data_IF_168461479058
#
_entry.id   IF_168461479058
#
_cell.length_a   1.000
_cell.length_b   1.000
_cell.length_c   1.000
_cell.angle_alpha   90.00
_cell.angle_beta   90.00
_cell.angle_gamma   90.00
#
_symmetry.space_group_name_H-M   'P 1'
#
loop_
_entity.id
_entity.type
_entity.pdbx_description
1 polymer ?
#
# COMPACT_ATOMS: atom_id res chain seq x y z
N UNK A 1 77.10 -18.13 56.05
CA UNK A 1 76.35 -18.90 55.17
C UNK A 1 75.24 -18.17 54.74
N UNK A 2 74.99 -17.96 53.50
CA UNK A 2 73.92 -16.95 52.58
C UNK A 2 72.78 -17.55 53.27
N UNK A 3 71.92 -15.95 53.58
CA UNK A 3 70.22 -16.45 53.72
C UNK A 3 70.04 -16.25 52.54
N UNK A 4 69.07 -17.43 51.35
CA UNK A 4 68.24 -17.40 50.31
C UNK A 4 67.43 -16.72 50.41
N UNK A 5 67.06 -15.72 50.15
CA UNK A 5 66.07 -14.34 49.87
C UNK A 5 65.08 -15.01 48.80
N UNK A 6 64.42 -15.34 48.61
CA UNK A 6 63.01 -15.96 47.92
C UNK A 6 62.38 -14.80 47.55
N UNK A 7 62.38 -14.77 46.56
CA UNK A 7 62.40 -13.36 45.47
C UNK A 7 61.11 -14.18 45.24
N UNK A 8 59.86 -13.58 45.78
CA UNK A 8 58.33 -13.43 45.33
C UNK A 8 57.94 -12.53 44.13
N UNK A 9 57.79 -12.86 43.38
CA UNK A 9 57.85 -11.84 41.80
C UNK A 9 56.69 -11.22 42.21
N UNK A 10 56.77 -9.97 42.29
CA UNK A 10 55.72 -8.64 42.04
C UNK A 10 54.60 -9.14 41.75
N UNK A 11 53.08 -8.41 42.78
CA UNK A 11 51.52 -8.75 41.87
C UNK A 11 51.68 -8.11 40.54
N UNK A 12 52.48 -7.70 39.81
CA UNK A 12 52.59 -7.04 38.09
C UNK A 12 53.17 -8.29 37.56
N UNK A 13 53.73 -8.48 38.04
CA UNK A 13 54.65 -9.41 37.56
C UNK A 13 53.80 -10.98 36.90
N UNK A 14 52.84 -11.59 38.19
CA UNK A 14 51.73 -12.29 38.42
C UNK A 14 51.00 -11.89 37.48
N UNK A 15 50.44 -11.07 37.33
CA UNK A 15 49.25 -10.38 36.32
C UNK A 15 49.72 -10.73 34.62
N UNK A 16 50.97 -10.08 34.58
CA UNK A 16 51.17 -10.49 32.96
C UNK A 16 51.63 -11.84 32.59
N UNK A 17 52.32 -12.69 33.68
CA UNK A 17 52.53 -14.33 33.25
C UNK A 17 50.98 -14.78 32.77
N UNK A 18 50.30 -14.51 33.79
CA UNK A 18 48.66 -14.99 33.72
C UNK A 18 48.09 -14.55 32.44
N UNK A 19 48.12 -13.24 32.09
CA UNK A 19 47.51 -12.93 30.74
C UNK A 19 48.25 -13.67 29.44
N UNK A 20 49.69 -13.98 29.40
CA UNK A 20 50.61 -14.10 28.32
C UNK A 20 49.96 -15.65 28.21
N UNK A 21 49.98 -16.23 29.53
CA UNK A 21 49.08 -17.94 29.25
C UNK A 21 47.70 -18.31 28.96
N UNK A 22 47.33 -17.35 29.05
CA UNK A 22 45.79 -16.65 28.65
C UNK A 22 45.65 -16.67 27.29
N UNK A 23 46.73 -16.23 26.21
CA UNK A 23 46.84 -15.69 25.12
C UNK A 23 47.26 -16.57 24.25
N UNK A 24 47.85 -17.65 25.29
CA UNK A 24 48.80 -18.92 24.46
C UNK A 24 47.87 -19.97 24.59
N UNK A 25 46.87 -19.99 25.60
CA UNK A 25 45.57 -21.04 25.51
C UNK A 25 44.69 -20.07 24.19
N UNK A 26 44.38 -19.39 24.19
CA UNK A 26 42.90 -18.87 23.09
C UNK A 26 43.95 -19.10 21.65
N UNK A 27 44.91 -19.02 21.88
CA UNK A 27 46.13 -19.55 20.14
C UNK A 27 45.79 -21.05 20.13
N UNK A 28 45.18 -22.05 20.90
CA UNK A 28 44.94 -23.35 20.48
C UNK A 28 46.51 -23.97 21.36
N UNK A 29 47.21 -23.58 22.46
CA UNK A 29 48.11 -24.48 22.68
C UNK A 29 48.07 -25.30 23.88
N UNK A 30 48.30 -26.76 24.35
CA UNK A 30 47.60 -27.44 25.51
C UNK A 30 48.69 -27.19 26.63
N UNK A 31 47.90 -27.02 27.64
CA UNK A 31 48.51 -26.67 29.12
C UNK A 31 49.55 -26.73 29.14
N UNK A 32 50.12 -28.35 28.87
CA UNK A 32 51.42 -28.81 28.83
C UNK A 32 51.89 -28.20 28.53
N UNK A 33 52.22 -27.56 27.08
CA UNK A 33 52.95 -26.25 26.51
C UNK A 33 53.08 -25.37 27.35
N UNK A 34 51.98 -24.71 27.20
CA UNK A 34 52.16 -23.49 28.15
C UNK A 34 52.69 -23.51 29.13
N UNK A 35 52.73 -24.86 30.15
CA UNK A 35 53.18 -24.92 31.16
C UNK A 35 55.18 -24.84 31.11
N UNK A 36 55.51 -25.76 30.30
CA UNK A 36 56.92 -25.26 29.42
C UNK A 36 57.34 -24.76 28.71
N UNK A 37 56.60 -23.85 28.32
CA UNK A 37 57.54 -22.29 27.85
C UNK A 37 57.03 -21.31 28.53
N UNK A 38 56.19 -21.14 29.74
CA UNK A 38 56.03 -20.20 30.58
C UNK A 38 56.23 -20.55 32.05
N UNK A 39 57.29 -21.95 32.02
CA UNK A 39 57.84 -22.20 33.79
C UNK A 39 56.58 -22.25 34.58
N UNK A 40 55.58 -22.68 34.50
CA UNK A 40 54.40 -22.56 35.54
C UNK A 40 54.05 -24.08 35.58
N UNK A 41 53.98 -24.49 37.06
CA UNK A 41 53.14 -25.13 37.14
C UNK A 41 51.67 -25.61 36.56
N UNK A 42 51.49 -26.43 35.74
CA UNK A 42 50.29 -27.10 34.89
C UNK A 42 49.08 -27.19 35.47
N UNK A 43 49.54 -27.64 37.15
CA UNK A 43 47.86 -26.66 37.93
C UNK A 43 47.45 -26.06 38.16
N UNK A 44 48.81 -24.77 38.15
CA UNK A 44 48.37 -23.65 38.31
C UNK A 44 47.39 -22.96 37.27
N UNK A 45 47.99 -22.96 35.95
CA UNK A 45 47.57 -22.78 34.57
C UNK A 45 45.83 -22.90 34.46
N UNK A 46 45.53 -24.33 35.15
CA UNK A 46 44.38 -25.31 34.64
C UNK A 46 43.64 -24.45 36.12
N UNK A 47 44.04 -23.94 37.14
CA UNK A 47 43.73 -23.28 38.13
C UNK A 47 42.63 -22.07 37.84
N UNK A 48 43.37 -21.35 36.81
CA UNK A 48 42.90 -20.29 36.07
C UNK A 48 42.31 -20.28 35.40
N UNK A 49 42.50 -20.91 34.56
CA UNK A 49 41.30 -21.65 33.44
C UNK A 49 40.20 -21.67 33.79
N UNK A 50 39.97 -22.72 34.75
CA UNK A 50 38.68 -22.95 35.68
C UNK A 50 38.13 -21.47 36.59
N UNK A 51 38.79 -20.93 37.16
CA UNK A 51 38.18 -19.84 37.82
C UNK A 51 38.09 -18.44 36.46
N UNK A 52 38.29 -18.41 35.68
CA UNK A 52 37.95 -17.33 34.76
C UNK A 52 37.13 -17.88 33.24
N UNK A 53 37.03 -19.25 33.95
CA UNK A 53 36.41 -19.64 32.85
C UNK A 53 36.65 -19.89 31.28
N UNK A 54 38.33 -19.83 30.82
CA UNK A 54 38.36 -19.71 29.50
C UNK A 54 37.61 -20.51 28.32
N UNK A 55 37.24 -21.52 28.63
CA UNK A 55 36.41 -21.93 27.62
C UNK A 55 35.20 -21.78 27.11
N UNK A 56 34.36 -21.04 28.12
CA UNK A 56 33.17 -20.06 28.22
C UNK A 56 33.07 -18.82 27.35
N UNK A 57 34.56 -18.42 27.05
CA UNK A 57 34.46 -17.45 25.90
C UNK A 57 34.74 -17.58 24.92
N UNK A 58 33.53 -17.28 24.20
CA UNK A 58 33.58 -17.62 22.63
C UNK A 58 35.27 -16.48 21.85
N UNK A 59 34.74 -16.77 20.64
CA UNK A 59 35.99 -16.18 19.92
C UNK A 59 35.58 -15.21 19.79
N UNK A 60 33.92 -14.37 19.64
CA UNK A 60 34.39 -12.74 19.42
C UNK A 60 34.39 -12.24 20.61
N UNK A 61 34.42 -13.07 21.91
CA UNK A 61 34.75 -12.03 23.44
C UNK A 61 36.53 -12.29 23.48
N UNK A 62 36.80 -12.94 22.76
CA UNK A 62 38.38 -13.35 22.81
C UNK A 62 39.04 -11.83 22.03
N UNK A 63 38.55 -11.59 21.16
CA UNK A 63 39.30 -10.30 19.81
C UNK A 63 38.52 -9.22 20.76
N UNK A 64 37.41 -8.93 21.51
CA UNK A 64 37.21 -8.13 22.05
C UNK A 64 37.92 -7.71 23.21
N UNK A 65 38.28 -8.24 24.11
CA UNK A 65 39.50 -8.02 25.16
C UNK A 65 40.68 -8.41 24.83
N UNK A 66 41.30 -8.52 23.43
CA UNK A 66 42.62 -8.25 23.18
C UNK A 66 42.29 -6.63 22.44
N UNK A 67 41.44 -6.66 21.35
CA UNK A 67 41.40 -4.67 21.04
C UNK A 67 41.11 -3.79 22.68
N UNK A 68 40.47 -3.98 23.52
CA UNK A 68 40.26 -3.69 24.74
C UNK A 68 41.67 -3.31 25.72
N UNK A 69 42.05 -4.60 25.75
CA UNK A 69 43.76 -4.47 26.10
C UNK A 69 44.78 -3.38 25.65
N UNK A 70 44.47 -3.55 23.85
CA UNK A 70 45.10 -2.64 23.38
C UNK A 70 44.96 -1.39 23.18
N UNK A 71 43.71 -0.84 23.64
CA UNK A 71 43.04 0.38 23.58
C UNK A 71 43.68 1.06 24.41
N UNK A 72 43.32 0.06 25.90
CA UNK A 72 43.56 0.91 27.06
C UNK A 72 45.50 0.78 27.21
N UNK A 73 45.94 0.04 26.70
CA UNK A 73 47.73 0.85 26.52
C UNK A 73 47.89 1.83 25.91
N UNK A 74 47.09 1.74 24.36
CA UNK A 74 47.22 3.22 23.89
C UNK A 74 46.89 4.57 24.85
N UNK A 75 45.67 4.38 25.82
CA UNK A 75 45.28 5.59 26.18
C UNK A 75 46.19 5.55 27.54
N UNK A 76 46.58 4.98 28.32
CA UNK A 76 47.48 5.28 29.18
C UNK A 76 48.85 5.68 28.55
N UNK A 77 49.17 5.75 27.06
CA UNK A 77 50.88 6.21 27.00
C UNK A 77 50.65 7.44 27.24
N UNK A 78 51.98 8.24 27.97
CA UNK A 78 52.24 9.72 28.48
C UNK A 78 52.69 10.37 26.87
N UNK A 79 52.94 10.20 26.03
CA UNK A 79 53.81 10.61 24.89
C UNK A 79 53.02 9.72 23.95
N UNK A 80 51.98 10.42 23.38
CA UNK A 80 51.32 10.26 22.10
C UNK A 80 51.71 10.64 20.89
N UNK A 81 52.25 9.75 20.02
CA UNK A 81 51.96 9.84 18.53
C UNK A 81 51.48 10.05 17.71
N UNK A 82 51.07 10.84 16.39
CA UNK A 82 49.54 10.63 15.13
C UNK A 82 49.39 9.38 14.53
N UNK A 83 50.08 8.39 14.58
CA UNK A 83 50.01 6.98 14.89
C UNK A 83 49.30 6.48 16.00
N UNK A 84 49.85 6.60 17.00
CA UNK A 84 48.60 6.41 18.10
C UNK A 84 47.55 6.68 17.95
N UNK A 85 47.41 7.67 18.04
CA UNK A 85 46.00 8.68 17.61
C UNK A 85 45.25 7.54 16.15
N UNK A 86 45.72 7.68 15.42
CA UNK A 86 45.14 6.82 14.34
C UNK A 86 44.72 5.25 14.89
N UNK A 87 45.36 4.41 15.55
CA UNK A 87 45.31 3.45 16.01
C UNK A 87 44.10 3.67 16.90
N UNK A 88 44.29 4.29 17.83
CA UNK A 88 43.20 4.89 18.84
C UNK A 88 41.59 4.53 18.18
N UNK A 89 41.56 5.41 16.93
CA UNK A 89 40.24 5.35 16.03
C UNK A 89 40.41 4.04 15.35
N UNK A 90 40.76 3.56 14.66
CA UNK A 90 40.70 2.63 14.21
C UNK A 90 40.14 1.14 15.30
N UNK A 91 40.83 1.34 16.71
CA UNK A 91 40.51 0.06 17.33
C UNK A 91 38.62 0.54 18.30
N UNK A 92 38.55 1.98 18.16
CA UNK A 92 37.59 2.36 18.85
C UNK A 92 36.23 2.01 18.20
N UNK A 93 36.47 2.02 15.92
CA UNK A 93 35.76 1.72 15.16
C UNK A 93 35.68 0.32 15.41
N UNK A 94 36.32 -0.57 15.41
CA UNK A 94 36.54 -2.16 15.69
C UNK A 94 35.46 -2.51 17.05
N UNK A 95 35.58 -1.80 18.36
CA UNK A 95 34.93 -1.84 19.51
C UNK A 95 32.97 -1.68 18.98
N UNK A 96 33.11 -0.56 17.98
CA UNK A 96 31.87 -0.26 17.35
C UNK A 96 31.11 -1.21 16.72
N UNK A 97 31.44 -1.61 15.73
CA UNK A 97 31.52 -2.96 15.33
C UNK A 97 30.97 -4.10 15.82
N UNK A 98 31.88 -4.71 16.57
CA UNK A 98 31.37 -5.41 17.82
C UNK A 98 30.49 -5.30 18.57
N UNK A 99 30.02 -4.33 19.19
CA UNK A 99 28.93 -3.70 19.98
C UNK A 99 27.40 -3.82 19.14
N UNK A 100 27.23 -3.65 17.82
CA UNK A 100 26.76 -3.90 16.80
C UNK A 100 26.08 -5.04 16.18
N UNK A 101 26.95 -5.55 15.79
CA UNK A 101 27.32 -7.02 15.61
C UNK A 101 26.01 -8.10 17.14
N UNK A 102 27.11 -7.67 18.44
CA UNK A 102 25.78 -8.02 19.37
C UNK A 102 24.58 -8.49 19.37
N UNK A 103 24.55 -6.87 19.29
CA UNK A 103 22.71 -6.22 19.35
C UNK A 103 22.30 -6.74 18.33
N UNK A 104 22.90 -7.49 17.20
CA UNK A 104 21.45 -8.12 16.23
C UNK A 104 21.73 -9.46 16.60
N UNK A 105 22.93 -10.32 16.88
CA UNK A 105 23.16 -11.64 17.65
C UNK A 105 22.25 -12.10 19.08
N UNK A 106 21.61 -11.19 19.54
CA UNK A 106 21.12 -10.82 20.84
C UNK A 106 19.38 -11.13 20.64
N UNK A 107 18.92 -10.56 19.16
CA UNK A 107 17.94 -10.30 19.31
C UNK A 107 17.10 -9.25 19.18
N UNK A 108 17.61 -8.62 19.76
CA UNK A 108 17.47 -6.68 20.24
C UNK A 108 17.76 -6.04 19.08
N UNK A 109 18.31 -6.24 18.21
CA UNK A 109 18.92 -5.94 17.04
C UNK A 109 18.47 -6.30 15.35
N UNK A 110 18.30 -5.15 14.07
CA UNK A 110 17.92 -5.26 13.40
C UNK A 110 19.12 -4.90 11.98
N UNK A 111 18.61 -5.62 10.81
CA UNK A 111 19.62 -5.09 9.96
C UNK A 111 20.34 -4.00 9.92
N UNK A 112 19.38 -2.68 10.57
CA UNK A 112 19.80 -1.11 10.01
C UNK A 112 21.18 -1.48 11.06
N UNK A 113 21.18 -1.98 12.50
CA UNK A 113 22.01 -2.10 13.34
C UNK A 113 24.05 -2.41 12.64
N UNK A 114 23.34 -3.40 11.65
CA UNK A 114 24.60 -3.92 10.77
C UNK A 114 25.18 -2.99 9.80
N UNK A 115 24.22 -2.16 9.20
CA UNK A 115 24.53 -1.79 8.37
C UNK A 115 23.62 -0.06 8.38
N UNK A 116 24.39 0.97 8.80
CA UNK A 116 23.66 2.15 8.88
C UNK A 116 23.41 3.01 7.44
N UNK A 117 23.71 2.15 6.37
CA UNK A 117 23.60 3.08 4.86
C UNK A 117 22.02 2.38 4.70
N UNK A 118 21.68 0.89 5.22
CA UNK A 118 20.28 1.07 5.18
C UNK A 118 19.14 1.85 5.52
N UNK A 119 19.39 2.79 7.16
CA UNK A 119 19.02 3.99 7.59
C UNK A 119 18.94 5.10 6.61
N UNK A 120 20.04 5.04 5.59
CA UNK A 120 20.11 6.12 5.00
C UNK A 120 18.90 5.81 3.62
N UNK A 121 18.74 4.81 2.81
CA UNK A 121 18.14 4.25 1.66
C UNK A 121 16.29 4.56 2.06
N UNK A 122 15.73 4.20 3.25
CA UNK A 122 14.59 4.71 3.69
C UNK A 122 14.05 6.53 4.20
N UNK A 123 15.41 7.11 4.03
CA UNK A 123 15.20 8.33 4.20
C UNK A 123 14.30 9.21 3.54
N UNK A 124 14.02 8.94 2.48
CA UNK A 124 13.56 9.75 1.28
C UNK A 124 11.52 9.38 1.52
N UNK A 125 10.78 10.58 1.74
CA UNK A 125 9.60 10.47 1.54
C UNK A 125 8.84 9.05 0.50
N UNK A 126 8.61 8.01 1.14
CA UNK A 126 7.87 7.29 0.23
C UNK A 126 6.53 8.37 -0.17
N UNK A 127 6.42 8.46 -1.47
CA UNK A 127 5.63 8.90 -2.35
C UNK A 127 4.54 7.96 -2.09
N UNK A 128 3.21 8.27 -1.30
CA UNK A 128 2.07 7.46 -1.29
C UNK A 128 2.10 7.15 -2.88
N UNK A 129 1.25 5.81 -2.32
CA UNK A 129 1.04 4.94 -4.27
C UNK A 129 0.05 6.20 -4.15
N UNK A 130 -0.53 6.62 -5.47
CA UNK A 130 -1.79 6.94 -6.24
C UNK A 130 -2.79 5.80 -6.24
N UNK A 131 -3.56 6.53 -5.16
CA UNK A 131 -5.25 5.68 -4.60
C UNK A 131 -5.85 5.30 -6.11
N UNK A 132 -5.86 4.23 -6.85
CA UNK A 132 -6.39 3.81 -7.82
C UNK A 132 -5.85 4.19 -8.91
N UNK A 133 -4.93 4.23 -9.23
CA UNK A 133 -3.55 4.40 -10.53
C UNK A 133 -4.25 3.57 -11.66
N UNK A 134 -4.44 4.20 -12.41
CA UNK A 134 -4.52 3.62 -13.70
C UNK A 134 -3.34 3.76 -15.21
N UNK A 135 -2.62 3.22 -15.57
CA UNK A 135 -1.71 3.88 -16.29
C UNK A 135 -2.59 3.47 -17.84
N UNK A 136 -2.27 4.22 -18.90
CA UNK A 136 -2.73 3.98 -19.93
C UNK A 136 -2.42 3.41 -20.77
N UNK A 137 -2.20 2.43 -20.73
CA UNK A 137 -2.19 0.76 -20.99
C UNK A 137 -3.67 0.02 -20.43
N UNK A 138 -3.47 0.41 -19.41
CA UNK A 138 -4.67 0.07 -18.61
C UNK A 138 -5.73 0.43 -19.03
N UNK A 139 -6.36 1.39 -19.28
CA UNK A 139 -7.56 2.67 -19.64
C UNK A 139 -7.76 1.92 -20.88
N UNK A 140 -6.78 2.06 -21.92
CA UNK A 140 -7.02 1.15 -23.35
C UNK A 140 -7.50 -0.16 -23.27
N UNK A 141 -7.19 -0.92 -22.62
CA UNK A 141 -7.46 -2.24 -22.13
C UNK A 141 -8.92 -2.22 -21.56
N UNK A 142 -9.61 -1.21 -20.91
CA UNK A 142 -10.61 -1.01 -19.98
C UNK A 142 -11.67 -0.36 -20.89
N UNK A 143 -11.12 0.41 -22.21
CA UNK A 143 -11.75 1.07 -23.60
C UNK A 143 -12.36 -0.62 -24.46
N UNK A 144 -11.59 -1.27 -24.79
CA UNK A 144 -11.57 -1.80 -25.83
C UNK A 144 -12.54 -2.87 -25.51
N UNK A 145 -12.16 -3.57 -24.10
CA UNK A 145 -13.15 -4.50 -23.89
C UNK A 145 -14.48 -4.25 -23.28
N UNK A 146 -14.69 -3.21 -23.53
CA UNK A 146 -16.17 -2.66 -23.15
C UNK A 146 -16.57 -2.37 -24.14
N UNK A 147 -15.93 -2.03 -25.44
CA UNK A 147 -16.68 -2.27 -27.03
C UNK A 147 -16.65 -3.27 -27.44
N UNK A 148 -15.72 -4.21 -27.63
CA UNK A 148 -15.68 -5.64 -27.99
C UNK A 148 -16.71 -6.61 -26.94
N UNK A 149 -16.83 -6.50 -25.45
CA UNK A 149 -18.20 -6.81 -25.07
C UNK A 149 -19.86 -6.84 -24.99
N UNK A 150 -19.75 -5.76 -26.21
CA UNK A 150 -20.79 -5.22 -26.19
C UNK A 150 -22.10 -6.41 -27.08
N UNK A 151 -23.34 -6.34 -26.37
CA UNK A 151 -24.39 -7.12 -26.86
C UNK A 151 -24.82 -6.15 -27.96
N UNK A 152 -25.67 -6.98 -28.87
CA UNK A 152 -26.13 -5.97 -30.00
C UNK A 152 -27.25 -4.81 -29.89
N UNK A 153 -27.81 -5.30 -28.94
CA UNK A 153 -28.86 -4.49 -28.42
C UNK A 153 -28.42 -2.94 -27.42
N UNK A 154 -27.33 -3.69 -26.84
CA UNK A 154 -26.40 -2.54 -26.15
C UNK A 154 -25.99 -1.55 -27.23
N UNK A 155 -25.24 -1.86 -27.87
CA UNK A 155 -24.81 -1.29 -28.92
C UNK A 155 -25.78 -0.33 -29.40
N UNK A 156 -26.94 -0.20 -29.09
CA UNK A 156 -28.28 0.58 -29.75
C UNK A 156 -27.92 1.87 -28.58
N UNK A 157 -28.20 1.65 -27.42
CA UNK A 157 -27.97 2.04 -25.89
C UNK A 157 -27.11 3.05 -25.53
N UNK A 158 -25.39 2.86 -26.52
CA UNK A 158 -24.30 3.38 -27.01
C UNK A 158 -23.94 4.89 -27.53
N UNK A 159 -24.73 3.72 -29.14
CA UNK A 159 -25.56 5.13 -30.13
C UNK A 159 -26.18 5.88 -29.92
N UNK A 160 -27.25 6.06 -28.77
CA UNK A 160 -27.89 6.84 -28.15
C UNK A 160 -27.30 7.99 -27.18
N UNK A 161 -25.64 7.75 -27.10
CA UNK A 161 -25.13 8.65 -25.92
C UNK A 161 -25.11 9.89 -26.51
N UNK A 162 -25.40 9.96 -28.18
CA UNK A 162 -25.45 11.04 -28.47
C UNK A 162 -26.66 12.38 -27.79
N UNK A 163 -27.78 11.90 -27.42
CA UNK A 163 -28.45 12.08 -26.64
C UNK A 163 -28.20 12.89 -25.25
N UNK A 164 -28.29 13.79 -25.32
CA UNK A 164 -28.15 14.53 -23.37
C UNK A 164 -28.68 13.74 -22.73
N UNK A 165 -30.33 13.75 -22.81
CA UNK A 165 -31.39 13.26 -22.37
C UNK A 165 -32.06 11.61 -22.60
N UNK A 166 -31.90 10.51 -22.25
CA UNK A 166 -31.57 9.62 -23.13
C UNK A 166 -32.88 8.47 -21.73
N UNK A 167 -34.41 8.34 -22.39
CA UNK A 167 -34.89 7.26 -21.43
C UNK A 167 -35.45 6.22 -21.95
N UNK A 168 -34.74 5.05 -21.04
CA UNK A 168 -34.49 3.70 -22.00
C UNK A 168 -35.86 2.72 -21.14
N UNK A 169 -37.24 2.00 -22.11
CA UNK A 169 -37.20 0.86 -21.14
C UNK A 169 -36.95 -0.35 -21.63
N UNK A 170 -36.75 -1.34 -20.44
CA UNK A 170 -35.87 -2.78 -20.73
C UNK A 170 -36.86 -3.47 -20.31
N UNK A 171 -36.02 -4.67 -20.71
CA UNK A 171 -37.02 -6.12 -19.90
C UNK A 171 -36.04 -6.37 -19.08
N UNK A 172 -36.64 -7.19 -17.95
CA UNK A 172 -35.50 -7.77 -16.70
C UNK A 172 -34.10 -8.74 -17.28
N UNK A 173 -33.43 -8.70 -16.33
CA UNK A 173 -32.09 -9.54 -16.50
C UNK A 173 -31.49 -9.60 -17.52
N UNK A 174 -31.58 -8.58 -18.34
CA UNK A 174 -30.75 -8.11 -19.44
C UNK A 174 -29.63 -7.41 -19.58
N UNK A 175 -28.57 -7.64 -18.27
CA UNK A 175 -27.86 -6.85 -18.49
C UNK A 175 -27.47 -5.19 -18.02
N UNK A 176 -28.63 -4.55 -18.23
CA UNK A 176 -28.51 -3.25 -18.07
C UNK A 176 -27.52 -2.28 -17.31
N UNK A 177 -27.35 -2.56 -15.49
CA UNK A 177 -27.42 -2.34 -15.24
C UNK A 177 -25.34 -2.72 -14.91
N UNK A 178 -25.04 -3.95 -15.54
CA UNK A 178 -23.43 -4.03 -16.03
C UNK A 178 -23.47 -3.41 -17.42
N UNK A 179 -24.04 -3.18 -18.21
CA UNK A 179 -23.84 -2.00 -19.39
C UNK A 179 -23.75 -0.86 -18.97
N UNK A 180 -24.40 -0.11 -18.44
CA UNK A 180 -24.65 1.07 -18.05
C UNK A 180 -23.18 1.56 -16.90
N UNK A 181 -22.88 0.82 -15.97
CA UNK A 181 -21.90 0.66 -15.06
C UNK A 181 -20.72 0.50 -15.78
N UNK A 182 -20.32 -0.13 -16.72
CA UNK A 182 -18.92 0.45 -17.57
C UNK A 182 -19.52 1.38 -18.50
N UNK A 183 -20.57 1.83 -19.45
CA UNK A 183 -20.36 2.78 -19.89
C UNK A 183 -20.14 3.88 -19.25
N UNK A 184 -20.46 3.93 -18.08
CA UNK A 184 -20.43 5.15 -16.82
C UNK A 184 -18.66 5.39 -16.66
N UNK A 185 -17.78 4.15 -16.40
CA UNK A 185 -16.40 3.81 -16.23
C UNK A 185 -16.15 4.18 -17.37
N UNK A 186 -16.39 4.29 -18.16
CA UNK A 186 -15.27 4.60 -19.57
C UNK A 186 -15.35 6.10 -20.01
N UNK A 187 -16.75 6.51 -19.54
CA UNK A 187 -16.79 7.70 -19.74
C UNK A 187 -16.00 8.88 -18.45
N UNK A 188 -15.68 8.03 -17.62
CA UNK A 188 -15.58 8.83 -16.67
C UNK A 188 -13.76 9.04 -16.98
N UNK A 189 -13.30 8.12 -17.28
CA UNK A 189 -12.06 7.48 -17.89
C UNK A 189 -11.75 8.47 -19.06
N UNK A 190 -12.37 8.38 -20.26
CA UNK A 190 -12.36 8.99 -21.15
C UNK A 190 -12.49 10.80 -21.20
N UNK A 191 -13.77 11.58 -20.40
CA UNK A 191 -14.08 12.77 -20.02
C UNK A 191 -13.94 13.52 -18.56
N UNK A 192 -12.87 12.63 -17.89
CA UNK A 192 -12.87 13.77 -16.54
C UNK A 192 -14.29 13.43 -15.85
N UNK A 193 -15.49 13.86 -16.32
CA UNK A 193 -16.55 13.91 -15.84
C UNK A 193 -16.82 12.97 -14.78
N UNK A 194 -17.81 13.33 -13.82
CA UNK A 194 -18.32 12.65 -12.23
C UNK A 194 -19.49 11.84 -12.86
N UNK A 195 -19.53 10.80 -12.40
CA UNK A 195 -20.75 9.66 -13.19
C UNK A 195 -21.29 9.10 -11.79
N UNK A 196 -22.60 9.88 -11.83
CA UNK A 196 -23.88 9.33 -10.26
C UNK A 196 -24.79 8.60 -10.40
N UNK A 197 -24.49 7.27 -10.09
CA UNK A 197 -25.48 6.46 -10.21
C UNK A 197 -27.00 6.42 -8.66
N UNK A 198 -28.04 6.55 -9.54
CA UNK A 198 -29.00 6.70 -8.36
C UNK A 198 -30.23 5.21 -8.73
N UNK A 199 -30.55 4.94 -7.56
CA UNK A 199 -31.45 3.76 -7.59
C UNK A 199 -32.34 3.79 -6.72
N UNK A 200 -33.22 2.78 -6.94
CA UNK A 200 -34.25 2.63 -5.75
C UNK A 200 -34.18 2.71 -4.44
N UNK A 201 -32.53 1.58 -4.52
CA UNK A 201 -31.63 1.71 -2.77
C UNK A 201 -30.52 1.80 -3.23
N UNK A 202 -29.79 1.97 -2.21
CA UNK A 202 -28.08 2.60 -1.84
C UNK A 202 -27.73 1.39 -2.45
N UNK A 203 -28.15 -0.15 -1.89
CA UNK A 203 -27.90 -1.54 -2.13
C UNK A 203 -27.81 -1.95 -3.47
N UNK A 204 -28.79 -1.15 -4.16
CA UNK A 204 -29.08 -1.30 -5.77
C UNK A 204 -27.89 -0.36 -6.43
N UNK A 205 -27.77 0.72 -5.82
CA UNK A 205 -26.61 1.82 -6.61
C UNK A 205 -25.20 1.17 -6.40
N UNK A 206 -25.13 0.90 -5.12
CA UNK A 206 -23.77 -0.30 -5.07
C UNK A 206 -23.41 -1.72 -5.64
N UNK A 207 -24.55 -2.03 -6.39
CA UNK A 207 -24.13 -3.14 -7.56
C UNK A 207 -23.30 -2.44 -8.89
N UNK A 208 -23.58 -1.10 -9.72
CA UNK A 208 -23.04 -0.77 -10.23
C UNK A 208 -21.09 -0.44 -10.00
N UNK A 209 -20.81 -0.15 -8.32
CA UNK A 209 -19.75 -0.27 -8.02
C UNK A 209 -19.28 -1.56 -7.83
N UNK A 210 -19.51 -2.69 -7.83
CA UNK A 210 -19.56 -4.43 -7.57
C UNK A 210 -19.04 -4.35 -9.33
N UNK A 211 -20.10 -3.64 -10.40
CA UNK A 211 -19.82 -4.41 -11.95
C UNK A 211 -18.01 -3.35 -12.07
N UNK A 212 -18.00 -2.60 -11.82
CA UNK A 212 -17.02 -1.34 -12.02
C UNK A 212 -15.53 -2.24 -11.76
N UNK A 213 -15.82 -2.01 -10.19
CA UNK A 213 -14.41 -2.76 -9.18
C UNK A 213 -14.55 -4.03 -9.96
N UNK A 214 -14.85 -5.40 -10.39
CA UNK A 214 -14.75 -6.42 -11.03
C UNK A 214 -14.46 -6.27 -12.70
N UNK A 215 -14.99 -5.58 -13.26
CA UNK A 215 -14.36 -4.97 -14.33
C UNK A 215 -13.11 -4.53 -14.71
N UNK A 216 -12.42 -3.74 -13.89
CA UNK A 216 -11.53 -2.79 -13.90
C UNK A 216 -10.36 -4.01 -13.55
N UNK A 217 -10.75 -5.35 -12.12
CA UNK A 217 -9.83 -6.42 -11.59
C UNK A 217 -9.61 -7.00 -12.92
N UNK A 218 -10.88 -7.51 -13.43
CA UNK A 218 -10.53 -8.70 -14.50
C UNK A 218 -10.15 -8.13 -15.88
N UNK A 219 -9.89 -6.89 -16.38
CA UNK A 219 -9.70 -6.74 -17.80
C UNK A 219 -8.17 -6.03 -17.79
N UNK A 220 -7.94 -5.24 -16.76
CA UNK A 220 -6.58 -4.47 -15.98
C UNK A 220 -6.16 -4.71 -15.28
N UNK A 221 -5.77 -5.51 -14.60
CA UNK A 221 -5.82 -5.82 -13.32
C UNK A 221 -5.78 -4.95 -11.89
N UNK A 222 -6.80 -3.79 -11.93
CA UNK A 222 -6.76 -2.48 -11.80
C UNK A 222 -8.07 -2.51 -10.18
N UNK A 223 -7.06 -2.51 -8.75
CA UNK A 223 -7.50 -3.14 -7.53
C UNK A 223 -8.60 -1.25 -7.20
N UNK A 224 -9.66 -1.35 -7.68
CA UNK A 224 -10.22 0.24 -7.35
C UNK A 224 -11.01 -0.06 -5.80
N UNK A 225 -10.69 0.85 -5.19
CA UNK A 225 -11.30 1.22 -3.30
C UNK A 225 -11.77 2.80 -3.46
N UNK A 226 -12.69 2.70 -2.32
CA UNK A 226 -13.54 4.00 -1.83
C UNK A 226 -15.02 3.69 -1.94
N UNK A 227 -15.49 4.05 -1.28
CA UNK A 227 -16.99 4.16 -1.27
C UNK A 227 -17.43 5.02 -2.54
N UNK A 228 -16.91 6.04 -2.81
CA UNK A 228 -17.10 7.26 -4.04
C UNK A 228 -15.45 6.72 -4.16
N UNK A 229 -15.49 6.36 -5.40
CA UNK A 229 -14.38 5.70 -6.41
C UNK A 229 -13.95 6.61 -6.84
N UNK A 230 -12.63 7.97 -6.46
CA UNK A 230 -11.95 8.49 -7.48
C UNK A 230 -10.78 8.03 -8.59
N UNK A 231 -10.73 8.22 -9.80
CA UNK A 231 -10.20 8.15 -10.60
C UNK A 231 -9.02 9.10 -10.80
N UNK A 232 -7.73 8.99 -10.83
CA UNK A 232 -6.62 9.66 -11.26
C UNK A 232 -6.66 10.61 -12.46
N UNK A 233 -7.85 11.28 -12.68
CA UNK A 233 -8.05 12.16 -14.08
C UNK A 233 -9.12 12.74 -13.09
N UNK A 234 -8.69 12.42 -11.70
CA UNK A 234 -10.25 13.84 -11.26
C UNK A 234 -11.55 13.06 -10.63
N UNK A 235 -12.36 12.25 -12.03
CA UNK A 235 -13.70 11.87 -12.06
C UNK A 235 -13.92 11.43 -10.68
N UNK A 236 -15.20 11.35 -10.35
CA UNK A 236 -15.62 10.38 -9.16
C UNK A 236 -16.80 9.63 -9.83
N UNK A 237 -16.90 8.42 -9.01
CA UNK A 237 -17.94 7.65 -9.24
C UNK A 237 -18.96 7.23 -8.06
N UNK A 238 -19.62 8.15 -7.88
CA UNK A 238 -20.56 8.37 -7.12
C UNK A 238 -21.79 7.66 -6.92
N UNK A 239 -22.05 6.71 -5.68
CA UNK A 239 -23.29 6.03 -5.47
C UNK A 239 -24.37 6.27 -4.38
N UNK A 240 -25.24 6.77 -5.19
CA UNK A 240 -26.55 7.15 -4.27
C UNK A 240 -27.94 6.04 -3.97
N UNK A 241 -28.75 6.20 -3.15
CA UNK A 241 -29.75 5.95 -3.12
C UNK A 241 -30.86 6.92 -2.60
N UNK A 242 -32.16 6.69 -2.40
CA UNK A 242 -33.44 7.38 -2.62
C UNK A 242 -33.59 8.32 -1.49
N UNK A 243 -32.40 9.00 -1.00
CA UNK A 243 -32.35 10.32 0.05
C UNK A 243 -32.14 11.52 -0.77
N UNK A 244 -33.06 12.50 -0.53
CA UNK A 244 -33.09 13.75 -1.73
C UNK A 244 -32.17 14.10 -0.90
N UNK A 245 -31.50 14.29 0.68
CA UNK A 245 -31.09 15.12 1.28
C UNK A 245 -29.44 15.32 0.76
N UNK A 246 -28.62 14.22 0.46
CA UNK A 246 -27.74 13.49 -0.13
C UNK A 246 -27.29 13.72 -0.89
N UNK A 247 -28.39 14.02 -2.11
CA UNK A 247 -27.94 14.26 -3.19
C UNK A 247 -28.05 15.33 -4.28
N UNK A 248 -28.28 16.40 -3.19
CA UNK A 248 -28.13 17.96 -3.98
C UNK A 248 -26.42 18.59 -3.96
N UNK A 249 -25.55 17.94 -3.85
CA UNK A 249 -24.53 18.66 -3.64
C UNK A 249 -23.49 17.88 -5.17
N UNK A 250 -23.68 17.22 -5.48
CA UNK A 250 -22.58 16.03 -6.55
C UNK A 250 -23.54 16.92 -7.86
N UNK A 251 -21.96 16.76 -8.69
CA UNK A 251 -22.73 17.41 -10.09
C UNK A 251 -21.53 15.96 -11.05
N UNK A 252 -22.43 15.48 -12.20
CA UNK A 252 -22.30 14.38 -13.12
C UNK A 252 -22.92 13.93 -13.69
N UNK A 253 -22.36 13.31 -14.64
CA UNK A 253 -23.49 12.77 -15.53
C UNK A 253 -24.45 11.37 -14.86
N UNK A 254 -25.78 11.80 -15.28
CA UNK A 254 -26.88 10.87 -14.03
C UNK A 254 -26.90 9.86 -14.29
N UNK A 255 -27.15 8.82 -14.17
CA UNK A 255 -27.80 7.37 -14.41
C UNK A 255 -28.44 6.71 -13.16
N UNK A 256 -29.70 7.09 -13.40
CA UNK A 256 -30.82 6.61 -12.89
C UNK A 256 -31.81 5.32 -12.87
N UNK A 257 -31.63 4.49 -12.40
CA UNK A 257 -31.75 2.48 -12.55
C UNK A 257 -33.27 2.50 -11.78
N UNK A 258 -34.35 1.75 -12.37
CA UNK A 258 -35.02 1.60 -11.62
C UNK A 258 -36.12 2.38 -10.98
N UNK A 259 -36.13 3.46 -11.85
CA UNK A 259 -37.27 4.56 -12.02
C UNK A 259 -38.86 3.90 -11.58
N UNK A 260 -39.30 3.31 -12.03
CA UNK A 260 -40.47 2.68 -11.94
C UNK A 260 -40.60 2.35 -11.00
N UNK A 261 -39.71 2.27 -9.94
CA UNK A 261 -39.82 1.61 -8.23
C UNK A 261 -39.08 2.76 -7.46
N UNK A 262 -39.13 3.78 -7.64
CA UNK A 262 -38.53 4.68 -7.12
C UNK A 262 -40.02 5.38 -6.41
N UNK A 263 -39.81 5.47 -5.19
CA UNK A 263 -41.24 6.23 -4.48
C UNK A 263 -40.82 7.49 -4.53
N UNK A 264 -42.10 8.34 -4.81
CA UNK A 264 -42.35 9.91 -5.34
C UNK A 264 -41.09 10.28 -6.11
N UNK A 265 -40.77 9.27 -7.42
CA UNK A 265 -39.95 9.75 -8.67
C UNK A 265 -39.95 11.20 -8.54
N UNK A 266 -41.17 12.12 -9.13
CA UNK A 266 -40.96 13.35 -9.26
C UNK A 266 -39.95 14.35 -8.39
N UNK A 267 -40.13 14.11 -7.18
CA UNK A 267 -39.67 14.59 -6.05
C UNK A 267 -37.77 14.24 -6.47
N UNK A 268 -37.71 13.14 -6.75
CA UNK A 268 -36.26 12.49 -6.62
C UNK A 268 -35.57 13.07 -7.87
N UNK A 269 -36.40 13.15 -9.07
CA UNK A 269 -36.12 13.06 -10.67
C UNK A 269 -35.55 14.70 -10.90
N UNK A 270 -36.66 15.29 -9.62
CA UNK A 270 -36.40 16.68 -9.77
C UNK A 270 -35.01 17.39 -8.74
N UNK A 271 -34.70 16.71 -7.95
CA UNK A 271 -33.40 16.74 -7.20
C UNK A 271 -32.37 16.15 -8.42
N UNK A 272 -32.12 15.11 -8.78
CA UNK A 272 -31.10 14.17 -10.05
C UNK A 272 -30.91 15.04 -11.11
N UNK A 273 -31.81 15.54 -11.59
CA UNK A 273 -32.11 16.57 -12.88
C UNK A 273 -31.27 17.77 -12.35
N UNK A 274 -31.47 18.00 -10.99
CA UNK A 274 -30.36 18.96 -10.51
C UNK A 274 -28.88 19.12 -10.53
N UNK A 275 -28.53 17.69 -10.38
CA UNK A 275 -27.48 17.51 -10.35
C UNK A 275 -26.54 17.36 -11.56
N UNK A 276 -27.31 17.39 -13.02
CA UNK A 276 -27.02 17.17 -14.23
C UNK A 276 -27.53 18.28 -14.58
N UNK A 277 -27.39 19.40 -14.18
CA UNK A 277 -27.98 20.80 -14.59
C UNK A 277 -26.55 21.16 -15.67
N UNK A 278 -25.69 21.10 -15.94
CA UNK A 278 -24.80 21.95 -17.01
C UNK A 278 -24.76 20.98 -18.64
N UNK A 279 -24.76 21.74 -19.09
CA UNK A 279 -24.72 21.52 -20.71
C UNK A 279 -24.17 19.85 -21.23
N UNK A 280 -22.90 19.77 -20.26
CA UNK A 280 -22.08 18.73 -20.73
C UNK A 280 -22.39 17.36 -19.86
N UNK A 281 -23.03 17.50 -18.83
CA UNK A 281 -23.88 16.13 -18.24
C UNK A 281 -24.83 15.18 -19.23
N UNK A 282 -24.45 14.07 -19.18
CA UNK A 282 -26.15 13.65 -19.58
C UNK A 282 -26.74 12.71 -18.90
N UNK A 283 -28.03 12.79 -19.23
CA UNK A 283 -28.96 11.94 -17.96
C UNK A 283 -29.69 10.63 -18.47
N UNK A 284 -29.13 9.87 -17.94
CA UNK A 284 -29.77 7.83 -18.16
C UNK A 284 -30.70 8.02 -17.38
N UNK A 285 -31.95 7.58 -17.73
CA UNK A 285 -33.07 7.19 -16.91
C UNK A 285 -33.58 5.90 -17.38
N UNK A 286 -33.52 4.67 -17.37
CA UNK A 286 -33.78 3.06 -17.20
C UNK A 286 -34.75 2.47 -16.13
N UNK A 287 -35.20 1.55 -16.72
CA UNK A 287 -35.79 0.90 -15.76
C UNK A 287 -36.80 0.05 -16.72
N UNK A 288 -37.47 -1.59 -16.12
CA UNK A 288 -38.68 -2.32 -16.58
C UNK A 288 -39.54 -1.20 -15.87
N UNK A 289 -40.53 -1.10 -17.09
CA UNK A 289 -41.88 -0.97 -16.65
C UNK A 289 -42.81 -1.36 -15.73
N UNK A 290 -43.95 -0.59 -15.03
CA UNK A 290 -44.72 -1.01 -13.78
C UNK A 290 -46.20 -0.90 -14.49
N UNK A 291 -46.98 -0.15 -13.67
CA UNK A 291 -47.96 0.24 -13.93
C UNK A 291 -47.84 1.60 -14.48
N UNK A 292 -49.32 2.19 -15.57
CA UNK A 292 -49.39 3.31 -15.82
C UNK A 292 -49.95 4.64 -15.19
N UNK A 293 -49.77 4.23 -14.16
CA UNK A 293 -50.59 4.98 -12.70
C UNK A 293 -48.88 5.52 -12.26
N UNK A 294 -48.20 4.72 -12.34
CA UNK A 294 -46.32 5.43 -11.57
C UNK A 294 -46.55 6.89 -12.47
N UNK A 295 -45.73 7.45 -11.75
CA UNK A 295 -45.47 9.16 -11.81
C UNK A 295 -44.37 9.16 -13.05
N UNK A 296 -43.40 7.85 -12.93
CA UNK A 296 -42.41 8.00 -14.12
C UNK A 296 -43.13 7.13 -15.45
N UNK A 297 -44.86 6.77 -15.28
CA UNK A 297 -44.96 6.86 -17.24
C UNK A 297 -45.18 7.81 -17.51
N UNK A 298 -45.62 9.13 -17.28
CA UNK A 298 -45.83 10.26 -17.93
C UNK A 298 -44.95 11.15 -18.46
N UNK A 299 -43.73 10.68 -17.57
CA UNK A 299 -41.97 11.57 -17.95
C UNK A 299 -41.81 10.57 -18.96
N UNK A 300 -41.69 9.30 -19.47
CA UNK A 300 -41.25 8.38 -19.90
C UNK A 300 -42.17 8.80 -21.75
N UNK A 301 -43.82 9.36 -21.82
CA UNK A 301 -44.17 9.77 -22.58
C UNK A 301 -44.09 11.17 -23.00
N UNK A 302 -43.70 11.89 -21.63
CA UNK A 302 -43.87 13.34 -22.00
C UNK A 302 -42.63 13.89 -23.41
N UNK A 303 -41.84 12.93 -23.56
CA UNK A 303 -40.86 13.20 -24.37
C UNK A 303 -41.75 13.13 -26.40
N UNK A 304 -42.83 13.10 -26.13
CA UNK A 304 -44.01 13.21 -27.60
C UNK A 304 -44.56 14.14 -27.64
N UNK A 305 -44.18 15.32 -26.73
CA UNK A 305 -44.95 16.96 -27.14
C UNK A 305 -43.98 17.26 -26.61
N UNK A 306 -43.56 17.78 -27.83
CA UNK A 306 -42.64 19.09 -28.43
C UNK A 306 -43.71 20.33 -28.68
N UNK A 307 -43.58 21.44 -27.75
CA UNK A 307 -45.41 22.48 -28.41
C UNK A 307 -44.33 23.01 -29.35
N UNK A 308 -44.54 22.74 -30.57
CA UNK A 308 -44.43 23.84 -31.68
C UNK A 308 -45.97 24.20 -31.95
N UNK A 309 -46.53 25.75 -31.45
CA UNK A 309 -47.66 26.18 -31.85
C UNK A 309 -48.44 25.78 -31.23
N UNK A 310 -49.60 25.80 -31.69
CA UNK A 310 -51.17 26.23 -31.18
C UNK A 310 -51.82 24.26 -31.90
N UNK A 311 -51.08 23.83 -32.60
CA UNK A 311 -51.79 22.22 -33.17
C UNK A 311 -50.60 21.59 -32.63
N UNK A 312 -51.37 20.02 -31.67
CA UNK A 312 -50.71 18.90 -31.35
C UNK A 312 -50.54 17.97 -32.75
N UNK A 313 -49.75 17.62 -33.21
CA UNK A 313 -50.07 16.36 -34.20
C UNK A 313 -48.90 15.24 -33.40
N UNK A 314 -50.16 13.83 -33.29
CA UNK A 314 -49.79 12.66 -33.05
C UNK A 314 -48.63 12.06 -33.80
N UNK A 315 -47.34 11.75 -33.52
CA UNK A 315 -46.47 11.00 -34.53
C UNK A 315 -46.70 9.67 -33.54
N UNK A 316 -46.66 8.66 -34.58
CA UNK A 316 -46.20 7.10 -34.26
C UNK A 316 -45.42 6.40 -33.42
N UNK A 317 -46.05 6.03 -32.46
CA UNK A 317 -45.16 4.94 -31.42
C UNK A 317 -44.14 4.35 -32.60
N UNK A 318 -43.14 4.67 -32.26
CA UNK A 318 -42.10 3.07 -32.25
C UNK A 318 -41.66 2.52 -30.52
N UNK A 319 -42.57 1.94 -29.95
CA UNK A 319 -42.20 0.74 -29.02
C UNK A 319 -41.01 -0.12 -29.58
N UNK A 320 -39.81 -0.31 -28.35
CA UNK A 320 -38.59 -0.68 -28.81
C UNK A 320 -39.42 -2.00 -27.65
N UNK A 321 -40.23 -2.66 -28.21
CA UNK A 321 -40.59 -3.84 -27.20
C UNK A 321 -40.48 -4.78 -28.17
N UNK A 322 -39.67 -5.44 -27.84
CA UNK A 322 -39.37 -7.13 -27.93
C UNK A 322 -37.99 -7.45 -28.48
N UNK A 323 -37.06 -7.60 -27.69
CA UNK A 323 -36.16 -8.21 -27.44
C UNK A 323 -36.11 -9.45 -26.78
#
# INVERSE_FOLDING_TARGET
MDEQVINQPSLEVTAEIKRKAQQMYFSGYKIAEISRQLDIPASTIASWKDREKWDDIAPVGRVELALETRLNLLIAKEEKSGSDYKEIDLLGRQMERMARVKKYSFGDGNEVDLNPKLANRNKGERKKAEPNAISQEQEELLINGFLDGMFNYQRIWHKAKEHRIRNILKSRQIGATYYFAHEAFVDALTTGHNQIFLSASKKQALQFRSYIVNYAKQTADVDLKGETIKLPNGAELIFLGTNSATAQSYHGNLYFDEVFWVPKFDVMRKVASGMAAQKMYRQTYFSTPTTIAHSAYAFFLEKHLIKIGPRRTKLKLTFLTRI
#
